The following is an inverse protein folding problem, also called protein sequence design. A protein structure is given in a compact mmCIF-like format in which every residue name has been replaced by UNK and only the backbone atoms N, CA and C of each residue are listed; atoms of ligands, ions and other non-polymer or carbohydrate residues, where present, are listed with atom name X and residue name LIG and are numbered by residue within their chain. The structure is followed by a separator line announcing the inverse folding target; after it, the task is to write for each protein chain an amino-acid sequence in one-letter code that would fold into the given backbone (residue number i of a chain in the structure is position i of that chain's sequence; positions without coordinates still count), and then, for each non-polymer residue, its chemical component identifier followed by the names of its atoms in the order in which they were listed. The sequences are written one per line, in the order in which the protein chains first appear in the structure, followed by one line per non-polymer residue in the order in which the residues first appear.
data_IF_217204468772
#
_entry.id   IF_217204468772
#
_cell.length_a   1.000
_cell.length_b   1.000
_cell.length_c   1.000
_cell.angle_alpha   90.00
_cell.angle_beta   90.00
_cell.angle_gamma   90.00
#
_symmetry.space_group_name_H-M   'P 1'
#
loop_
_entity.id
_entity.type
_entity.pdbx_description
1 polymer ?
#
# COMPACT_ATOMS: atom_id res chain seq x y z
N UNK A 1 29.43 14.03 0.48
CA UNK A 1 30.26 13.24 0.23
C UNK A 1 28.51 13.02 -0.68
N UNK A 2 28.90 12.17 -1.87
CA UNK A 2 28.39 11.02 -2.77
C UNK A 2 27.90 10.44 -2.48
N UNK A 3 26.26 9.93 -2.41
CA UNK A 3 26.06 8.56 -1.89
C UNK A 3 26.83 7.74 -2.74
N UNK A 4 27.38 6.66 -2.66
CA UNK A 4 27.79 5.47 -2.87
C UNK A 4 26.36 4.70 -3.78
N UNK A 5 26.45 5.03 -4.88
CA UNK A 5 25.27 4.29 -5.57
C UNK A 5 25.43 2.96 -5.31
N UNK A 6 24.30 1.99 -5.14
CA UNK A 6 23.99 0.83 -4.87
C UNK A 6 24.40 0.16 -6.23
N UNK A 7 25.43 -0.75 -5.71
CA UNK A 7 25.36 -1.55 -7.21
C UNK A 7 23.52 -2.21 -7.92
N UNK A 8 23.36 -2.20 -9.20
CA UNK A 8 22.04 -2.89 -9.70
C UNK A 8 22.04 -4.30 -9.19
N UNK A 9 21.35 -4.82 -8.93
CA UNK A 9 20.72 -5.94 -7.97
C UNK A 9 20.72 -7.07 -9.11
N UNK A 10 21.16 -8.53 -8.92
CA UNK A 10 20.72 -9.59 -10.01
C UNK A 10 19.07 -9.41 -10.36
N UNK A 11 18.87 -9.29 -11.48
CA UNK A 11 17.37 -9.15 -11.73
C UNK A 11 17.15 -10.65 -11.88
N UNK A 12 17.39 -11.62 -12.04
CA UNK A 12 17.08 -13.35 -11.70
C UNK A 12 16.45 -13.30 -10.21
N UNK A 13 17.44 -12.76 -9.34
CA UNK A 13 16.62 -12.82 -8.35
C UNK A 13 15.86 -11.83 -7.47
N UNK A 14 15.39 -10.76 -8.19
CA UNK A 14 14.83 -9.47 -8.10
C UNK A 14 12.86 -10.18 -8.05
N UNK A 15 13.43 -11.11 -9.64
CA UNK A 15 12.12 -11.72 -10.00
C UNK A 15 11.67 -12.67 -9.44
N UNK A 16 12.87 -13.38 -8.71
CA UNK A 16 12.45 -14.43 -8.02
C UNK A 16 11.75 -14.02 -6.86
N UNK A 17 12.43 -13.06 -6.51
CA UNK A 17 11.44 -12.06 -4.92
C UNK A 17 9.96 -11.97 -5.11
N UNK A 18 9.81 -11.24 -6.06
CA UNK A 18 8.71 -10.36 -6.68
C UNK A 18 7.73 -11.95 -6.93
N UNK A 19 8.35 -12.69 -7.76
CA UNK A 19 7.09 -13.58 -7.56
C UNK A 19 7.07 -14.79 -6.23
N UNK A 20 7.60 -14.82 -5.19
CA UNK A 20 7.57 -15.49 -4.11
C UNK A 20 6.43 -14.50 -3.15
N UNK A 21 6.55 -13.01 -3.63
CA UNK A 21 5.21 -12.43 -2.94
C UNK A 21 4.13 -11.77 -4.03
N UNK A 22 2.86 -12.13 -3.26
CA UNK A 22 1.62 -12.21 -3.14
C UNK A 22 1.60 -10.17 -3.75
N UNK A 23 1.39 -9.76 -5.07
CA UNK A 23 1.36 -8.49 -5.58
C UNK A 23 0.85 -8.19 -6.73
N UNK A 24 1.36 -7.75 -7.65
CA UNK A 24 0.87 -7.26 -9.28
C UNK A 24 0.25 -8.98 -9.96
N UNK A 25 -0.61 -9.00 -10.71
CA UNK A 25 -1.60 -10.18 -10.98
C UNK A 25 -2.20 -10.52 -9.81
N UNK A 26 -2.86 -10.29 -8.79
CA UNK A 26 -3.41 -10.91 -7.40
C UNK A 26 -4.77 -9.51 -7.32
N UNK A 27 -5.71 -10.23 -7.09
CA UNK A 27 -7.23 -9.33 -6.33
C UNK A 27 -6.91 -8.48 -5.22
N UNK A 28 -7.10 -7.76 -4.64
CA UNK A 28 -7.07 -6.70 -3.89
C UNK A 28 -8.61 -6.04 -3.00
N UNK A 29 -8.34 -6.36 -1.59
CA UNK A 29 -9.52 -5.87 -0.71
C UNK A 29 -9.40 -4.71 0.05
N UNK A 30 -9.92 -3.62 -0.74
CA UNK A 30 -9.57 -2.76 -0.52
C UNK A 30 -9.73 -2.01 1.57
N UNK A 31 -10.91 -2.63 1.93
CA UNK A 31 -10.94 -2.72 3.22
C UNK A 31 -10.02 -2.86 4.19
N UNK A 32 -8.56 -3.31 3.67
CA UNK A 32 -7.64 -3.98 3.94
C UNK A 32 -6.73 -3.04 4.55
N UNK A 33 -5.94 -3.69 5.51
CA UNK A 33 -4.74 -1.70 5.36
C UNK A 33 -3.99 -1.97 4.38
N UNK A 34 -3.27 -0.66 4.31
CA UNK A 34 -2.05 -0.57 2.65
C UNK A 34 -1.45 -1.47 2.92
N UNK A 35 -1.71 -1.86 1.48
CA UNK A 35 -0.58 -3.00 0.76
C UNK A 35 -0.76 -4.23 1.46
N UNK A 36 -2.11 -4.61 2.47
CA UNK A 36 -2.06 -5.79 3.02
C UNK A 36 -3.41 -6.93 2.30
N UNK A 37 -4.13 -6.31 1.62
CA UNK A 37 -5.52 -6.71 1.46
C UNK A 37 -5.16 -8.02 -0.21
N UNK A 38 -3.80 -8.33 -0.44
CA UNK A 38 -3.84 -9.19 -1.41
C UNK A 38 -5.17 -10.45 -1.28
N UNK A 39 -5.51 -10.65 -2.22
CA UNK A 39 -6.36 -12.03 -2.28
C UNK A 39 -5.96 -13.34 -3.04
N UNK A 40 -6.68 -13.15 -4.14
CA UNK A 40 -6.26 -14.52 -5.17
C UNK A 40 -5.62 -14.21 -6.52
N UNK A 41 -4.46 -15.15 -6.64
CA UNK A 41 -4.19 -15.09 -7.80
C UNK A 41 -4.96 -14.85 -9.17
N UNK A 42 -4.77 -14.00 -10.35
CA UNK A 42 -5.50 -13.72 -11.56
C UNK A 42 -5.31 -14.15 -12.86
N UNK A 43 -3.96 -13.78 -12.75
CA UNK A 43 -3.14 -14.09 -14.08
C UNK A 43 -1.95 -15.97 -13.85
N UNK A 44 -1.99 -16.37 -14.44
CA UNK A 44 -1.03 -17.58 -14.40
C UNK A 44 0.51 -17.00 -14.65
N UNK A 45 1.10 -16.10 -13.39
CA UNK A 45 2.09 -15.60 -13.55
C UNK A 45 3.36 -16.82 -13.65
N UNK A 46 2.88 -17.65 -12.93
CA UNK A 46 4.23 -18.38 -13.63
C UNK A 46 4.75 -18.79 -15.10
N UNK A 47 3.49 -18.73 -15.91
CA UNK A 47 3.45 -18.51 -17.56
C UNK A 47 3.90 -17.55 -18.42
N UNK A 48 3.43 -16.38 -17.64
CA UNK A 48 3.43 -14.95 -18.60
C UNK A 48 5.01 -14.72 -18.87
N UNK A 49 6.45 -15.09 -18.15
CA UNK A 49 7.38 -14.72 -18.68
C UNK A 49 7.99 -15.84 -19.93
N UNK A 50 7.57 -17.03 -19.85
CA UNK A 50 7.72 -17.62 -21.27
C UNK A 50 6.96 -17.29 -22.56
N UNK A 51 5.24 -17.25 -22.10
CA UNK A 51 4.54 -17.03 -22.84
C UNK A 51 4.90 -15.65 -23.67
N UNK A 52 5.38 -14.46 -23.21
CA UNK A 52 5.61 -13.44 -23.79
C UNK A 52 6.72 -13.00 -24.86
N UNK A 53 7.48 -13.96 -24.30
CA UNK A 53 9.18 -14.41 -25.07
C UNK A 53 9.17 -15.25 -26.39
N UNK A 54 7.90 -16.19 -26.52
CA UNK A 54 7.17 -17.12 -27.60
C UNK A 54 6.58 -16.39 -28.53
N UNK A 55 5.31 -15.24 -27.90
CA UNK A 55 4.42 -13.99 -28.85
C UNK A 55 4.76 -13.08 -28.89
N UNK A 56 6.27 -12.79 -28.42
CA UNK A 56 6.72 -11.49 -28.48
C UNK A 56 5.67 -10.73 -28.18
N UNK A 57 5.14 -10.23 -27.25
CA UNK A 57 4.14 -9.51 -26.24
C UNK A 57 4.19 -9.21 -25.38
N UNK A 58 4.60 -7.79 -24.70
CA UNK A 58 4.46 -7.61 -23.60
C UNK A 58 3.35 -7.81 -22.32
N UNK A 59 3.47 -9.11 -21.55
CA UNK A 59 2.99 -9.49 -20.80
C UNK A 59 3.39 -8.75 -19.40
N UNK A 60 4.57 -8.88 -19.02
CA UNK A 60 5.00 -8.13 -17.67
C UNK A 60 6.02 -7.77 -17.56
N UNK A 61 6.29 -7.06 -16.85
CA UNK A 61 7.46 -5.89 -17.02
C UNK A 61 7.83 -5.95 -15.50
N UNK A 62 9.36 -6.23 -15.16
CA UNK A 62 9.58 -5.94 -14.14
C UNK A 62 11.06 -5.23 -13.79
N UNK A 63 10.85 -3.91 -13.31
CA UNK A 63 12.26 -2.81 -13.18
C UNK A 63 12.57 -2.74 -11.95
N UNK A 64 13.96 -2.48 -11.90
CA UNK A 64 14.70 -1.87 -10.49
C UNK A 64 14.40 -0.02 -10.97
N UNK A 65 14.26 0.54 -10.28
CA UNK A 65 13.79 2.00 -10.08
C UNK A 65 14.04 2.36 -8.53
N UNK A 66 15.05 2.64 -7.97
CA UNK A 66 15.51 3.03 -6.71
C UNK A 66 15.29 4.52 -7.02
N UNK A 67 13.91 5.11 -5.73
CA UNK A 67 13.40 6.69 -5.11
C UNK A 67 13.45 6.81 -4.12
N UNK A 68 13.45 7.60 -3.33
CA UNK A 68 12.98 7.99 -1.93
C UNK A 68 11.80 9.28 -2.24
N UNK A 69 10.73 8.87 -1.65
CA UNK A 69 9.34 9.60 -1.56
C UNK A 69 9.52 9.70 0.02
N UNK A 70 8.40 10.99 0.72
CA UNK A 70 8.07 11.57 1.46
C UNK A 70 6.60 12.05 1.36
N UNK A 71 4.94 11.29 2.22
CA UNK A 71 4.25 11.60 2.21
C UNK A 71 3.67 12.47 3.59
N UNK A 72 3.06 13.36 3.22
CA UNK A 72 2.43 13.97 4.98
C UNK A 72 0.53 14.18 4.28
N UNK A 73 -0.09 13.57 5.57
CA UNK A 73 -1.27 13.69 5.48
C UNK A 73 -1.92 13.83 6.77
N UNK A 74 -3.11 14.82 6.70
CA UNK A 74 -3.63 15.38 7.80
C UNK A 74 -4.74 15.09 7.62
N UNK A 75 -5.58 14.71 8.56
CA UNK A 75 -7.55 14.97 8.74
C UNK A 75 -7.63 15.05 10.29
N UNK A 76 -9.20 15.70 10.46
CA UNK A 76 -10.29 15.92 11.47
C UNK A 76 -10.64 14.72 12.01
N UNK A 77 -10.46 13.58 11.54
CA UNK A 77 -10.78 12.60 12.38
C UNK A 77 -10.24 11.23 11.38
N UNK A 78 -9.94 9.66 12.09
CA UNK A 78 -9.48 8.76 12.23
C UNK A 78 -10.24 8.49 10.65
N UNK A 79 -11.13 8.13 10.42
CA UNK A 79 -12.01 7.72 9.25
C UNK A 79 -11.33 8.59 7.88
N UNK A 80 -11.45 10.26 7.90
CA UNK A 80 -10.91 10.58 7.11
C UNK A 80 -9.60 10.41 6.62
N UNK A 81 -8.62 10.51 7.80
CA UNK A 81 -7.09 10.10 7.74
C UNK A 81 -7.28 8.92 7.09
N UNK A 82 -7.48 7.62 7.16
CA UNK A 82 -7.77 6.57 6.55
C UNK A 82 -8.35 6.27 5.28
N UNK A 83 -9.57 6.95 4.61
CA UNK A 83 -9.92 7.32 3.65
C UNK A 83 -8.74 8.08 2.66
N UNK A 84 -7.83 9.10 2.97
CA UNK A 84 -6.98 9.86 2.16
C UNK A 84 -5.71 8.74 2.17
N UNK A 85 -5.53 7.76 2.86
CA UNK A 85 -4.43 6.79 2.70
C UNK A 85 -5.39 5.71 2.13
N UNK A 86 -5.93 5.17 1.56
CA UNK A 86 -6.86 4.17 1.00
C UNK A 86 -6.47 4.43 -0.39
N UNK A 87 -5.72 3.20 -0.86
CA UNK A 87 -5.56 3.22 -2.26
C UNK A 87 -6.71 2.98 -3.10
N UNK A 88 -8.15 2.54 -2.40
CA UNK A 88 -9.47 2.48 -2.80
C UNK A 88 -10.12 3.83 -3.31
N UNK A 89 -9.39 4.84 -2.82
CA UNK A 89 -10.13 6.22 -3.52
C UNK A 89 -9.20 6.36 -4.69
N UNK A 90 -7.92 5.61 -5.63
CA UNK A 90 -7.63 5.93 -6.35
C UNK A 90 -8.23 5.30 -7.46
N UNK A 91 -9.32 4.14 -7.57
CA UNK A 91 -10.13 3.27 -8.25
C UNK A 91 -11.77 4.34 -8.31
N UNK A 92 -11.89 4.95 -7.37
CA UNK A 92 -13.11 6.05 -7.52
C UNK A 92 -14.31 4.40 -7.12
N UNK A 93 -14.11 3.62 -5.91
CA UNK A 93 -14.82 2.72 -5.48
C UNK A 93 -15.62 3.23 -4.22
N UNK A 94 -16.77 2.84 -4.13
CA UNK A 94 -17.89 3.44 -2.64
C UNK A 94 -17.26 2.85 -1.76
N UNK A 95 -16.61 3.82 -1.01
CA UNK A 95 -16.52 3.74 0.28
C UNK A 95 -17.08 2.84 1.39
N UNK A 96 -18.79 3.48 1.22
CA UNK A 96 -20.02 3.10 2.09
C UNK A 96 -20.14 1.15 1.69
N UNK A 97 -19.44 0.57 0.60
CA UNK A 97 -19.60 -0.59 0.17
C UNK A 97 -18.62 -1.56 1.21
N UNK A 98 -17.46 -0.79 1.42
CA UNK A 98 -16.12 -1.69 2.13
C UNK A 98 -15.73 -0.92 3.49
N UNK A 99 -16.07 -1.46 4.71
CA UNK A 99 -15.57 -1.14 6.28
C UNK A 99 -14.22 -1.15 6.20
N UNK A 100 -13.67 -0.17 6.61
CA UNK A 100 -12.25 0.25 6.38
C UNK A 100 -11.83 0.41 7.72
N UNK A 101 -11.36 -1.13 8.28
CA UNK A 101 -10.46 -0.72 9.58
C UNK A 101 -9.64 0.32 9.72
N UNK A 102 -10.01 1.41 10.46
CA UNK A 102 -9.63 2.36 10.72
C UNK A 102 -8.12 1.87 12.26
N UNK A 103 -8.64 0.76 12.96
CA UNK A 103 -7.69 0.51 14.15
C UNK A 103 -6.91 0.09 13.90
N UNK A 104 -6.59 -0.33 12.69
CA UNK A 104 -5.17 -0.74 12.53
C UNK A 104 -4.36 0.29 12.72
N UNK A 105 -4.54 1.67 12.41
CA UNK A 105 -3.42 2.56 11.77
C UNK A 105 -3.32 3.07 12.90
N UNK A 106 -4.22 3.69 14.33
CA UNK A 106 -3.60 4.08 15.80
C UNK A 106 -3.95 3.43 16.43
N UNK A 107 -4.39 1.73 16.70
CA UNK A 107 -4.35 1.38 18.05
C UNK A 107 -5.71 0.77 18.41
N UNK A 108 -5.97 0.52 19.60
CA UNK A 108 -7.25 0.76 20.34
C UNK A 108 -7.61 1.98 21.57
N UNK A 109 -5.79 2.48 21.43
CA UNK A 109 -6.09 3.40 22.84
C UNK A 109 -6.07 4.87 22.12
N UNK A 110 -6.42 4.73 20.82
CA UNK A 110 -7.12 6.04 19.91
C UNK A 110 -8.51 6.50 19.76
N UNK A 111 -9.44 6.88 20.51
CA UNK A 111 -10.83 6.83 20.63
C UNK A 111 -11.07 8.15 19.50
N UNK A 112 -11.79 7.92 18.81
CA UNK A 112 -12.08 9.24 17.80
C UNK A 112 -13.11 10.38 18.30
N UNK A 113 -12.01 11.00 18.91
CA UNK A 113 -13.07 12.01 19.39
C UNK A 113 -12.85 13.58 19.14
N UNK A 114 -13.55 14.52 19.25
CA UNK A 114 -14.10 15.71 18.33
C UNK A 114 -12.99 16.65 18.64
N UNK A 115 -12.48 16.35 19.67
CA UNK A 115 -11.22 17.20 19.95
C UNK A 115 -9.67 16.82 19.94
N UNK A 116 -10.21 15.83 18.81
CA UNK A 116 -8.07 15.71 17.87
C UNK A 116 -8.06 16.05 16.47
N UNK A 117 -6.64 16.18 16.62
CA UNK A 117 -6.02 16.05 14.63
C UNK A 117 -5.23 15.08 14.69
N UNK A 118 -5.44 14.62 13.30
CA UNK A 118 -4.88 13.23 12.97
C UNK A 118 -3.42 13.80 12.14
N UNK A 119 -2.56 12.92 12.36
CA UNK A 119 -1.58 12.67 10.68
C UNK A 119 -0.75 11.84 10.74
N UNK A 120 -0.13 11.65 9.98
CA UNK A 120 1.04 10.68 9.36
C UNK A 120 2.03 10.80 8.27
N UNK A 121 2.98 10.85 8.89
CA UNK A 121 4.27 11.27 7.46
C UNK A 121 4.69 9.51 7.34
N UNK A 122 4.89 9.53 5.90
CA UNK A 122 5.27 8.28 5.24
C UNK A 122 6.48 8.59 4.46
N UNK A 123 7.54 7.57 5.56
CA UNK A 123 8.53 7.78 4.28
C UNK A 123 8.79 6.43 3.66
N UNK A 124 8.60 6.20 2.47
CA UNK A 124 8.87 5.15 1.78
C UNK A 124 10.38 5.22 0.56
N UNK A 125 11.09 4.10 0.69
CA UNK A 125 12.07 3.47 -0.33
C UNK A 125 11.66 2.40 -1.35
N UNK A 126 11.49 3.39 -2.63
CA UNK A 126 11.13 1.98 -3.60
C UNK A 126 12.73 1.88 -4.31
N UNK A 127 12.48 0.26 -4.94
CA UNK A 127 13.20 -0.12 -5.04
C UNK A 127 13.05 -1.22 -6.20
N UNK A 128 11.75 -1.90 -6.29
CA UNK A 128 12.12 -2.68 -7.30
C UNK A 128 10.10 -2.75 -7.93
N UNK A 129 9.65 -2.75 -9.07
CA UNK A 129 8.39 -2.46 -9.54
C UNK A 129 8.03 -4.06 -10.44
N UNK A 130 6.78 -4.42 -9.99
CA UNK A 130 6.11 -5.35 -11.42
C UNK A 130 4.82 -4.72 -12.14
N UNK A 131 5.09 -4.67 -12.99
CA UNK A 131 3.26 -4.45 -14.11
C UNK A 131 3.03 -5.59 -14.63
N UNK A 132 1.56 -5.49 -14.07
CA UNK A 132 0.89 -6.70 -15.70
C UNK A 132 0.21 -5.66 -15.99
N UNK A 133 0.82 -5.94 -17.82
CA UNK A 133 -0.24 -5.44 -19.08
C UNK A 133 -1.05 -5.86 -19.08
N UNK A 134 -2.33 -5.88 -18.58
CA UNK A 134 -3.57 -6.26 -18.75
C UNK A 134 -4.08 -5.89 -19.66
N UNK A 135 -4.54 -4.74 -20.27
CA UNK A 135 -5.04 -4.36 -21.19
C UNK A 135 -4.31 -5.28 -22.56
N UNK A 136 -3.40 -5.75 -22.96
CA UNK A 136 -2.63 -6.92 -23.45
C UNK A 136 -3.13 -7.78 -22.90
N UNK A 137 -2.77 -8.33 -22.51
CA UNK A 137 -3.47 -9.29 -21.86
C UNK A 137 -4.72 -9.88 -22.00
N UNK A 138 -5.78 -8.80 -22.04
CA UNK A 138 -7.22 -8.83 -22.70
C UNK A 138 -7.49 -8.62 -24.18
N UNK A 139 -6.56 -7.79 -24.67
CA UNK A 139 -6.68 -7.94 -26.38
C UNK A 139 -5.91 -9.40 -27.19
N UNK A 140 -5.06 -9.63 -26.34
CA UNK A 140 -4.45 -11.01 -26.98
C UNK A 140 -5.25 -12.62 -26.36
N UNK A 141 -5.93 -12.60 -25.71
CA UNK A 141 -7.19 -13.51 -25.44
C UNK A 141 -8.17 -13.16 -26.03
N UNK A 142 -8.70 -12.05 -26.52
CA UNK A 142 -10.04 -11.45 -27.58
C UNK A 142 -9.48 -12.35 -29.04
N UNK A 143 -8.07 -11.80 -29.20
CA UNK A 143 -8.22 -12.36 -30.65
C UNK A 143 -7.77 -13.55 -30.68
N UNK A 144 -7.07 -14.49 -29.37
CA UNK A 144 -6.43 -15.71 -29.63
C UNK A 144 -7.15 -16.14 -27.90
N UNK A 145 -8.57 -16.82 -28.33
CA UNK A 145 -9.44 -17.62 -26.91
C UNK A 145 -8.49 -18.54 -26.54
N UNK A 146 -7.37 -19.51 -27.46
CA UNK A 146 -7.16 -20.84 -27.43
C UNK A 146 -5.88 -20.47 -25.94
N UNK A 147 -5.01 -18.71 -25.65
CA UNK A 147 -4.29 -18.12 -24.81
C UNK A 147 -5.34 -18.16 -23.72
N UNK A 148 -6.42 -18.56 -23.42
CA UNK A 148 -6.65 -17.40 -22.14
C UNK A 148 -6.61 -18.84 -20.82
N UNK A 149 -6.27 -19.57 -20.97
CA UNK A 149 -5.72 -20.63 -19.88
C UNK A 149 -4.59 -20.57 -19.46
N UNK A 150 -3.82 -20.10 -20.65
CA UNK A 150 -2.40 -19.75 -20.44
C UNK A 150 -1.94 -18.47 -19.75
N UNK A 151 -2.88 -17.56 -20.09
CA UNK A 151 -3.15 -16.21 -19.33
C UNK A 151 -3.60 -15.95 -17.81
N UNK A 152 -4.72 -16.60 -17.46
CA UNK A 152 -5.32 -16.16 -16.57
C UNK A 152 -5.12 -17.86 -15.85
N UNK A 153 -5.07 -17.30 -14.50
CA UNK A 153 -5.17 -18.36 -13.07
C UNK A 153 -6.40 -19.25 -13.13
N UNK A 154 -6.08 -20.70 -13.26
CA UNK A 154 -7.13 -21.44 -13.35
C UNK A 154 -8.39 -20.96 -12.51
N UNK A 155 -7.93 -21.04 -11.42
CA UNK A 155 -8.88 -20.37 -9.99
C UNK A 155 -9.78 -19.51 -10.66
N UNK A 156 -9.22 -18.34 -11.03
CA UNK A 156 -10.19 -16.74 -11.46
C UNK A 156 -10.82 -17.58 -12.98
N UNK A 157 -10.20 -18.22 -13.56
CA UNK A 157 -11.19 -18.74 -14.53
C UNK A 157 -12.87 -19.35 -14.41
N UNK A 158 -12.37 -20.02 -13.07
CA UNK A 158 -13.71 -20.88 -12.76
C UNK A 158 -14.59 -20.13 -11.97
N UNK A 159 -14.23 -19.26 -11.32
CA UNK A 159 -15.28 -17.59 -10.57
C UNK A 159 -15.72 -16.87 -11.58
N UNK A 160 -14.96 -17.18 -12.79
CA UNK A 160 -15.41 -15.96 -13.63
C UNK A 160 -16.87 -16.66 -14.36
N UNK A 161 -16.43 -18.04 -14.96
CA UNK A 161 -17.67 -18.87 -15.62
C UNK A 161 -18.79 -19.22 -14.73
N UNK A 162 -18.43 -19.62 -13.54
CA UNK A 162 -19.92 -19.40 -12.31
C UNK A 162 -20.42 -18.60 -11.72
N UNK A 163 -19.71 -17.29 -11.67
CA UNK A 163 -20.57 -15.83 -11.76
C UNK A 163 -21.39 -15.39 -13.10
N UNK A 164 -20.68 -15.70 -14.51
CA UNK A 164 -21.54 -15.39 -15.47
C UNK A 164 -22.86 -16.28 -15.47
N UNK A 165 -22.45 -18.24 -15.37
CA UNK A 165 -23.83 -18.72 -14.92
C UNK A 165 -24.54 -18.38 -14.60
N UNK A 166 -24.71 -18.07 -13.23
CA UNK A 166 -25.29 -17.27 -11.52
C UNK A 166 -26.05 -16.57 -12.18
N UNK A 167 -25.21 -15.25 -12.70
CA UNK A 167 -25.91 -13.78 -13.74
C UNK A 167 -26.54 -14.30 -14.47
N UNK A 168 -26.66 -14.87 -15.52
CA UNK A 168 -27.67 -15.65 -16.85
C UNK A 168 -28.84 -16.29 -16.05
N UNK A 169 -28.89 -17.37 -15.04
CA UNK A 169 -29.37 -17.88 -14.40
C UNK A 169 -30.70 -16.93 -13.59
N UNK A 170 -30.15 -15.45 -12.99
CA UNK A 170 -31.16 -14.62 -12.39
C UNK A 170 -31.96 -14.25 -13.31
N UNK A 171 -31.74 -13.86 -14.72
CA UNK A 171 -32.35 -13.36 -15.38
C UNK A 171 -32.63 -11.52 -15.15
N UNK A 172 -33.60 -10.79 -15.12
CA UNK A 172 -33.99 -9.95 -14.81
C UNK A 172 -34.07 -9.09 -12.81
N UNK A 173 -33.74 -10.52 -12.45
CA UNK A 173 -33.93 -10.18 -10.62
C UNK A 173 -32.95 -9.34 -10.13
N UNK A 174 -33.12 -8.01 -9.99
CA UNK A 174 -32.10 -7.16 -9.51
C UNK A 174 -31.10 -7.07 -8.30
N UNK A 175 -32.24 -8.09 -7.23
CA UNK A 175 -32.01 -8.56 -5.79
C UNK A 175 -30.70 -9.35 -5.75
N UNK A 176 -30.85 -10.20 -6.75
CA UNK A 176 -30.43 -10.93 -7.36
C UNK A 176 -28.59 -10.88 -7.89
N UNK A 177 -28.66 -10.35 -9.12
CA UNK A 177 -27.98 -10.02 -9.56
C UNK A 177 -26.65 -8.80 -8.64
N UNK A 178 -27.53 -8.29 -7.86
CA UNK A 178 -26.17 -7.19 -6.73
C UNK A 178 -26.23 -8.06 -5.38
N UNK A 179 -26.79 -8.92 -5.45
CA UNK A 179 -26.12 -10.14 -4.02
C UNK A 179 -24.94 -11.27 -4.85
N UNK A 180 -25.01 -11.17 -5.82
CA UNK A 180 -24.07 -12.15 -7.08
C UNK A 180 -22.91 -11.33 -7.25
N UNK A 181 -23.11 -9.94 -7.13
CA UNK A 181 -22.21 -9.39 -7.61
C UNK A 181 -21.61 -9.14 -6.06
N UNK A 182 -21.95 -8.57 -4.89
CA UNK A 182 -21.45 -8.68 -3.76
C UNK A 182 -20.66 -10.01 -3.25
N UNK A 183 -21.06 -10.90 -3.64
CA UNK A 183 -20.90 -12.29 -3.18
C UNK A 183 -19.50 -12.53 -4.11
N UNK A 184 -19.44 -11.94 -5.22
CA UNK A 184 -18.54 -11.70 -6.26
C UNK A 184 -16.33 -11.43 -5.56
N UNK A 185 -17.18 -9.85 -5.65
CA UNK A 185 -16.64 -8.91 -5.00
C UNK A 185 -15.71 -9.33 -3.43
N UNK A 186 -16.44 -10.61 -2.70
CA UNK A 186 -16.36 -10.86 -1.30
C UNK A 186 -15.35 -11.67 -1.40
N UNK A 187 -15.66 -12.18 -2.54
CA UNK A 187 -14.68 -13.53 -2.71
C UNK A 187 -13.60 -13.39 -3.61
N UNK A 188 -13.29 -12.53 -4.40
CA UNK A 188 -12.43 -12.62 -5.23
C UNK A 188 -11.86 -11.46 -5.27
N UNK A 189 -12.97 -10.29 -4.85
CA UNK A 189 -12.01 -8.32 -4.82
C UNK A 189 -12.50 -8.04 -5.83
N UNK A 190 -13.31 -6.14 -5.90
CA UNK A 190 -13.39 -5.28 -6.49
C UNK A 190 -12.55 -4.80 -7.43
N UNK A 191 -11.34 -5.01 -7.06
CA UNK A 191 -10.07 -4.65 -7.85
C UNK A 191 -9.29 -5.65 -7.64
N UNK A 192 -7.90 -5.65 -8.61
CA UNK A 192 -6.84 -6.09 -8.11
C UNK A 192 -5.39 -5.13 -8.86
N UNK A 193 -4.43 -5.64 -8.28
CA UNK A 193 -3.32 -5.44 -8.42
C UNK A 193 -2.53 -5.59 -9.88
N UNK A 194 -2.44 -3.73 -10.44
CA UNK A 194 -1.60 -3.82 -11.91
C UNK A 194 -0.13 -3.64 -11.73
N UNK A 195 0.58 -3.37 -10.65
CA UNK A 195 1.86 -2.78 -10.61
C UNK A 195 1.76 -2.81 -8.77
N UNK A 196 2.74 -3.56 -8.60
CA UNK A 196 3.58 -3.63 -7.35
C UNK A 196 4.79 -2.80 -7.29
N UNK A 197 4.99 -2.22 -6.12
CA UNK A 197 6.31 -1.30 -5.74
C UNK A 197 6.89 -2.02 -4.82
N UNK A 198 8.04 -2.47 -4.52
CA UNK A 198 8.64 -2.95 -3.92
C UNK A 198 9.39 -2.32 -2.84
N UNK A 199 9.74 -2.12 -1.51
CA UNK A 199 10.81 -1.70 -1.04
C UNK A 199 10.98 -1.48 0.51
N UNK A 200 10.81 -0.61 0.83
CA UNK A 200 10.61 -0.44 2.62
C UNK A 200 9.70 0.91 3.17
N UNK A 201 8.91 1.05 3.68
CA UNK A 201 8.12 2.24 4.46
C UNK A 201 8.03 2.16 6.01
N UNK A 202 8.51 3.75 6.53
CA UNK A 202 7.71 4.12 7.71
C UNK A 202 6.72 5.15 7.96
N UNK A 203 5.69 4.73 8.59
CA UNK A 203 4.71 5.33 8.83
C UNK A 203 4.58 6.04 10.20
N UNK A 204 4.97 7.12 10.21
CA UNK A 204 4.86 8.20 11.63
C UNK A 204 3.57 8.42 11.80
N UNK A 205 2.66 8.27 12.72
CA UNK A 205 1.17 8.71 12.78
C UNK A 205 1.22 9.37 14.21
N UNK A 206 0.72 10.44 14.53
CA UNK A 206 0.11 11.20 14.99
C UNK A 206 -1.23 11.48 15.81
N UNK A 207 -1.42 11.55 16.82
CA UNK A 207 -3.26 12.10 17.41
C UNK A 207 -2.54 13.30 17.97
N UNK A 208 -2.88 14.44 18.10
CA UNK A 208 -2.46 15.44 18.89
C UNK A 208 -4.31 16.25 19.15
N UNK A 209 -4.36 16.62 20.65
CA UNK A 209 -5.47 17.68 20.94
C UNK A 209 -5.28 19.05 20.51
N UNK A 210 -6.67 19.08 19.99
CA UNK A 210 -6.96 20.36 19.34
C UNK A 210 -6.18 21.70 20.44
N UNK A 211 -6.58 21.77 21.85
CA UNK A 211 -6.02 22.11 22.64
C UNK A 211 -4.21 22.68 22.88
N UNK A 212 -3.76 22.04 21.89
CA UNK A 212 -2.40 22.18 22.07
C UNK A 212 -1.64 23.15 20.66
N UNK A 213 -2.59 23.21 19.74
CA UNK A 213 -2.04 23.52 18.44
C UNK A 213 -2.25 24.81 19.02
N UNK A 214 -2.28 25.70 19.64
CA UNK A 214 -1.44 27.15 20.09
C UNK A 214 -0.30 28.20 19.18
N UNK A 215 -1.03 29.30 18.74
CA UNK A 215 0.00 30.39 17.68
C UNK A 215 0.23 29.96 16.59
N UNK A 216 -0.94 29.55 15.96
CA UNK A 216 -1.05 28.83 14.47
C UNK A 216 -0.78 27.97 14.07
N UNK A 217 -0.44 26.97 14.73
CA UNK A 217 0.68 25.70 15.13
C UNK A 217 -0.23 24.82 14.44
N UNK A 218 -0.49 23.80 13.26
CA UNK A 218 -1.47 22.94 13.02
C UNK A 218 -0.90 21.52 13.29
N UNK A 219 -1.63 20.30 12.69
CA UNK A 219 -1.43 18.92 12.47
C UNK A 219 -0.36 18.65 12.17
N UNK A 220 -0.29 19.30 11.12
CA UNK A 220 1.10 19.12 9.94
C UNK A 220 2.31 18.99 10.40
N UNK A 221 2.46 20.56 10.95
CA UNK A 221 3.55 21.21 12.07
C UNK A 221 3.82 20.44 13.52
N UNK A 222 2.30 19.93 14.01
CA UNK A 222 3.21 19.38 15.19
C UNK A 222 3.45 18.13 14.70
N UNK A 223 3.38 17.35 13.86
CA UNK A 223 3.52 16.00 12.59
C UNK A 223 5.24 16.06 12.99
N UNK A 224 5.45 16.99 12.05
CA UNK A 224 6.94 17.44 11.57
C UNK A 224 7.74 18.08 12.33
N UNK A 225 7.27 18.65 13.92
CA UNK A 225 8.34 18.71 14.78
C UNK A 225 8.41 17.97 15.67
N UNK A 226 7.51 16.71 16.20
CA UNK A 226 7.62 15.75 16.82
C UNK A 226 8.33 14.58 16.40
N UNK A 227 8.20 14.52 14.86
CA UNK A 227 9.37 13.60 14.14
C UNK A 227 10.25 14.00 14.18
N UNK A 228 11.08 15.15 14.07
CA UNK A 228 12.46 16.09 13.59
C UNK A 228 12.97 15.53 15.08
N UNK A 229 12.27 15.40 16.29
CA UNK A 229 12.95 15.60 17.59
C UNK A 229 13.35 13.93 17.79
N UNK A 230 12.56 13.17 17.10
CA UNK A 230 12.23 11.40 17.31
C UNK A 230 13.85 11.11 16.73
N UNK A 231 14.00 11.69 15.16
CA UNK A 231 14.92 11.15 14.85
C UNK A 231 16.13 12.20 14.58
N UNK A 232 16.53 13.03 15.78
CA UNK A 232 17.87 13.94 16.40
C UNK A 232 17.77 15.38 15.39
N UNK A 233 17.08 15.58 14.77
CA UNK A 233 17.06 16.59 13.69
C UNK A 233 17.14 18.23 14.40
N UNK A 234 15.86 18.08 15.36
CA UNK A 234 15.59 19.02 16.03
C UNK A 234 16.10 19.63 17.49
N UNK A 235 16.89 18.49 18.02
CA UNK A 235 17.61 18.23 19.04
C UNK A 235 18.05 19.58 20.18
N UNK A 236 17.31 20.37 20.82
CA UNK A 236 17.72 21.49 21.86
C UNK A 236 17.64 20.81 22.87
N UNK A 237 18.25 21.57 24.10
CA UNK A 237 18.37 21.17 25.12
C UNK A 237 17.06 21.55 25.83
N UNK A 238 16.79 20.43 26.75
CA UNK A 238 15.35 20.77 27.75
C UNK A 238 14.33 22.71 28.01
N UNK A 239 15.55 22.99 28.50
CA UNK A 239 15.92 24.86 28.67
C UNK A 239 14.89 25.17 27.29
N UNK A 240 15.47 25.21 26.39
CA UNK A 240 15.44 25.94 25.01
C UNK A 240 14.16 25.53 23.70
N UNK A 241 13.01 24.80 24.57
CA UNK A 241 11.67 24.10 23.67
C UNK A 241 10.86 25.52 25.05
N UNK A 242 9.87 25.88 23.84
CA UNK A 242 9.14 26.86 24.65
C UNK A 242 7.91 25.36 25.46
N UNK A 243 6.95 26.08 26.19
CA UNK A 243 6.07 24.86 27.46
C UNK A 243 5.16 24.94 26.10
N UNK A 244 4.70 25.52 25.40
CA UNK A 244 3.75 24.88 23.88
C UNK A 244 4.42 23.77 23.50
N UNK A 245 5.71 23.77 22.67
CA UNK A 245 6.58 22.83 22.59
C UNK A 245 6.64 21.64 23.41
N UNK A 246 6.84 21.68 24.54
CA UNK A 246 7.09 20.14 25.22
C UNK A 246 5.90 20.43 25.52
N UNK A 247 4.55 20.31 25.60
CA UNK A 247 3.30 20.05 25.69
C UNK A 247 2.71 19.25 24.25
N UNK A 248 3.56 19.49 23.17
CA UNK A 248 3.09 18.80 21.99
C UNK A 248 4.32 17.95 22.06
N UNK A 249 5.77 17.63 22.88
CA UNK A 249 6.23 16.30 22.72
C UNK A 249 5.68 15.49 23.90
N UNK A 250 5.71 15.97 24.53
CA UNK A 250 4.97 15.01 25.83
C UNK A 250 3.71 14.83 25.75
N UNK A 251 2.72 14.95 25.13
CA UNK A 251 1.29 15.07 25.23
C UNK A 251 0.23 14.32 23.78
N UNK A 252 1.68 14.29 22.59
CA UNK A 252 1.08 14.10 21.24
C UNK A 252 1.27 12.93 21.39
N UNK A 253 0.08 11.64 21.34
CA UNK A 253 0.60 10.55 20.74
C UNK A 253 1.30 10.17 19.39
N UNK A 254 1.98 8.69 19.53
CA UNK A 254 2.78 8.88 18.24
C UNK A 254 2.61 7.12 18.19
N UNK A 255 2.52 6.59 17.02
CA UNK A 255 2.33 5.40 16.56
C UNK A 255 3.43 5.27 15.59
N UNK A 256 4.75 4.17 15.71
CA UNK A 256 5.24 3.81 14.28
C UNK A 256 5.00 2.77 13.69
N UNK A 257 4.43 2.33 12.59
CA UNK A 257 4.79 1.43 11.37
C UNK A 257 5.58 1.23 10.64
N UNK A 258 6.68 0.03 10.99
CA UNK A 258 7.75 -0.13 10.21
C UNK A 258 7.51 -1.79 9.08
N UNK A 259 7.94 -1.48 7.97
CA UNK A 259 7.50 -2.72 6.76
C UNK A 259 9.16 -2.72 6.05
N UNK A 260 9.35 -3.53 5.82
CA UNK A 260 10.38 -3.88 5.01
C UNK A 260 11.69 -3.16 5.40
N UNK A 261 12.90 -3.49 4.51
CA UNK A 261 14.40 -3.29 5.04
C UNK A 261 15.30 -4.48 6.36
N UNK A 262 15.62 -3.35 6.81
CA UNK A 262 16.41 -3.71 8.48
C UNK A 262 15.90 -3.43 9.30
N UNK A 263 14.57 -3.66 9.26
CA UNK A 263 13.82 -2.54 10.87
C UNK A 263 14.24 -2.75 11.87
N UNK A 264 15.23 -3.73 12.68
CA UNK A 264 15.98 -3.11 13.91
C UNK A 264 16.99 -1.90 13.61
N UNK A 265 17.17 -1.91 12.33
CA UNK A 265 17.52 -0.10 12.14
C UNK A 265 17.17 1.09 13.01
N UNK A 266 15.67 0.89 13.09
CA UNK A 266 15.14 1.82 12.98
C UNK A 266 13.44 1.45 14.09
N UNK A 267 13.38 0.45 14.63
CA UNK A 267 12.81 -0.24 15.55
C UNK A 267 12.59 0.45 17.12
N UNK A 268 13.67 1.28 17.56
CA UNK A 268 13.90 1.94 18.48
C UNK A 268 12.77 3.03 18.62
N UNK A 269 12.11 3.87 17.42
CA UNK A 269 11.23 4.71 17.22
C UNK A 269 10.09 3.92 18.01
N UNK A 270 9.75 2.96 17.81
CA UNK A 270 8.40 1.87 17.89
C UNK A 270 8.14 2.14 19.40
N UNK A 271 9.59 2.40 20.42
CA UNK A 271 9.19 2.43 21.49
C UNK A 271 9.28 3.70 22.39
N UNK A 272 9.27 4.38 21.46
CA UNK A 272 9.71 6.07 21.87
C UNK A 272 10.84 6.48 21.77
N UNK A 273 11.93 5.75 21.30
CA UNK A 273 13.37 6.22 21.34
C UNK A 273 14.14 7.09 20.38
N UNK A 274 14.99 7.64 20.20
CA UNK A 274 15.41 8.65 19.59
C UNK A 274 16.50 7.95 18.54
N UNK A 275 15.92 8.22 17.37
CA UNK A 275 17.54 7.80 16.38
C UNK A 275 17.99 8.98 16.10
N UNK A 276 19.24 9.05 15.02
CA UNK A 276 19.81 9.67 14.33
C UNK A 276 19.03 9.89 13.01
N UNK A 277 19.10 10.76 12.07
CA UNK A 277 18.97 10.61 10.59
C UNK A 277 19.61 9.82 9.61
N UNK A 278 20.84 9.63 10.02
CA UNK A 278 22.01 8.67 9.47
C UNK A 278 21.21 7.32 9.30
N UNK A 279 20.61 6.52 10.62
CA UNK A 279 20.37 5.60 10.66
C UNK A 279 19.01 5.36 10.13
N UNK A 280 18.03 6.39 10.06
CA UNK A 280 16.85 5.76 9.09
C UNK A 280 17.58 6.18 7.32
N UNK A 281 18.11 7.06 7.23
CA UNK A 281 19.00 6.87 6.18
C UNK A 281 19.71 5.26 6.09
N UNK A 282 20.77 4.80 6.30
CA UNK A 282 20.55 3.46 6.39
C UNK A 282 19.43 2.54 6.26
N UNK A 283 18.89 2.43 7.10
CA UNK A 283 17.41 1.74 6.66
C UNK A 283 16.94 1.75 5.52
N UNK A 284 16.95 3.03 5.08
CA UNK A 284 16.45 3.18 3.44
C UNK A 284 17.17 2.64 2.62
N UNK A 285 18.08 2.56 2.49
CA UNK A 285 19.53 1.76 1.45
C UNK A 285 19.94 0.58 1.90
N UNK A 286 18.99 0.02 3.26
CA UNK A 286 19.34 -1.58 3.50
C UNK A 286 18.34 -2.38 3.07
N UNK A 287 17.32 -2.06 1.87
CA UNK A 287 16.43 -2.39 1.20
C UNK A 287 17.06 -4.02 -0.02
N UNK A 288 16.92 -5.03 0.25
CA UNK A 288 17.27 -6.35 -0.52
C UNK A 288 16.58 -6.83 -1.15
N UNK A 289 16.49 -7.93 -2.38
CA UNK A 289 15.66 -8.53 -2.37
C UNK A 289 14.57 -9.52 -1.39
N UNK A 290 15.70 -9.81 -0.43
CA UNK A 290 15.22 -10.70 0.35
C UNK A 290 14.14 -10.15 1.66
N UNK A 291 14.65 -8.44 1.64
CA UNK A 291 13.96 -7.38 2.69
C UNK A 291 12.43 -6.53 2.11
N UNK A 292 12.77 -6.72 0.93
CA UNK A 292 11.40 -5.55 0.04
C UNK A 292 10.40 -6.39 0.51
N UNK A 293 9.52 -5.41 0.68
CA UNK A 293 7.88 -6.03 0.90
C UNK A 293 6.82 -4.78 0.14
N UNK A 294 5.76 -5.06 -0.52
CA UNK A 294 4.69 -4.07 -1.12
C UNK A 294 4.71 -3.20 -0.52
N UNK A 295 4.85 -1.71 -0.82
CA UNK A 295 4.86 -0.53 -0.20
C UNK A 295 4.14 0.57 -0.85
N UNK A 296 4.05 0.06 -2.29
CA UNK A 296 2.50 0.64 -2.81
C UNK A 296 1.74 -0.32 -4.05
N UNK A 297 1.00 0.29 -4.84
CA UNK A 297 0.52 -0.82 -5.88
C UNK A 297 -0.71 0.20 -6.65
N UNK A 298 -0.83 -0.31 -7.53
CA UNK A 298 -1.84 0.37 -8.69
C UNK A 298 -2.75 -0.45 -8.92
N UNK A 299 -4.19 -0.28 -8.52
CA UNK A 299 -5.46 -0.73 -8.70
C UNK A 299 -5.79 -0.57 -9.64
N UNK A 300 -6.72 -1.42 -10.51
CA UNK A 300 -7.93 -1.63 -11.87
C UNK A 300 -9.26 -2.27 -11.35
N UNK A 301 -10.44 -1.81 -11.30
CA UNK A 301 -11.47 -2.59 -11.49
C UNK A 301 -11.38 -3.79 -11.62
N UNK A 302 -11.66 -4.84 -10.94
CA UNK A 302 -11.88 -6.29 -11.79
C UNK A 302 -13.08 -6.15 -12.83
N UNK A 303 -13.88 -5.63 -13.05
CA UNK A 303 -14.82 -5.94 -13.79
C UNK A 303 -13.95 -5.33 -15.43
N UNK A 304 -13.05 -4.68 -15.77
CA UNK A 304 -12.11 -4.90 -17.15
C UNK A 304 -11.72 -5.65 -17.61
N UNK A 305 -11.42 -7.11 -16.22
CA UNK A 305 -11.18 -8.46 -16.71
C UNK A 305 -12.54 -9.49 -16.90
N UNK A 306 -13.90 -8.95 -16.71
CA UNK A 306 -14.77 -9.65 -17.27
C UNK A 306 -15.60 -9.27 -18.10
N UNK A 307 -15.40 -10.03 -19.23
CA UNK A 307 -16.38 -9.53 -20.60
C UNK A 307 -17.53 -10.30 -20.97
N UNK A 308 -18.46 -9.73 -20.94
CA UNK A 308 -19.88 -10.11 -21.42
C UNK A 308 -20.67 -8.99 -21.44
#
# INVERSE_FOLDING_TARGET
RAASQKATPDMEAVKKMISSNKGAGYSYQPNSNYCLGTNMQLFNLGRLDSLQQAIRYDLITDEYYPQVEEEVSTATSQEDLSRKLSVAASVNLNFNAFAIDVKGHYGSSSTNTQDKEYGVKRLKSYQFTREINYMNMVALVNERPELRNEVYAPGFIQKVEEFTKDIKAAGNSQTTIEKLCKDFCSEVGPCFISKSVMGCVLDYYISVDKSLLKDGMTAGGALEFKLKVSIGIDVKGEGDYSQDQKNILEKTEAKVNIRGGNVNEVCILATGGVLENEQVLSWQQSVEPSTAVMIDMKLVPIYLLIND
#
